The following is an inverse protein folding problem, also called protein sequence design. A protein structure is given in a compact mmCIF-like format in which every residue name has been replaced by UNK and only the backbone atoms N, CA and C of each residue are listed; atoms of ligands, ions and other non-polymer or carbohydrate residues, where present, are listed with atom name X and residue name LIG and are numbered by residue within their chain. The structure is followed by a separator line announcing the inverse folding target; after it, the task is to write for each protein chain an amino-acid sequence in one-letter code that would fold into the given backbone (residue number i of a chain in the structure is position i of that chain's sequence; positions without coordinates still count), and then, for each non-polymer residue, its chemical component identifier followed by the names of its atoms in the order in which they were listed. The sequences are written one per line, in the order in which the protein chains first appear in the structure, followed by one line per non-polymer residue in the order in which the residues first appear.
data_IF_060430824209
#
_entry.id   IF_060430824209
#
_cell.length_a   1.000
_cell.length_b   1.000
_cell.length_c   1.000
_cell.angle_alpha   90.00
_cell.angle_beta   90.00
_cell.angle_gamma   90.00
#
_symmetry.space_group_name_H-M   'P 1'
#
loop_
_entity.id
_entity.type
_entity.pdbx_description
1 polymer ?
#
# COMPACT_ATOMS: atom_id res chain seq x y z
N UNK A 1 21.71 -10.55 -35.77
CA UNK A 1 21.47 -11.05 -34.91
C UNK A 1 21.03 -11.23 -34.89
N UNK A 2 20.73 -10.91 -34.31
CA UNK A 2 20.11 -10.89 -33.71
C UNK A 2 19.33 -10.74 -33.33
N UNK A 3 19.52 -10.71 -33.22
CA UNK A 3 18.59 -10.98 -33.10
C UNK A 3 17.99 -10.88 -32.26
N UNK A 4 18.29 -10.86 -31.77
CA UNK A 4 17.54 -10.99 -30.89
C UNK A 4 17.08 -11.04 -30.98
N UNK A 5 17.18 -10.81 -30.44
CA UNK A 5 16.37 -11.09 -29.34
C UNK A 5 15.71 -10.59 -29.22
N UNK A 6 15.18 -10.94 -29.39
CA UNK A 6 14.43 -10.38 -28.96
C UNK A 6 14.07 -10.95 -28.29
N UNK A 7 13.88 -11.01 -28.19
CA UNK A 7 13.10 -11.30 -27.23
C UNK A 7 12.78 -11.35 -26.96
N UNK A 8 12.62 -10.92 -26.96
CA UNK A 8 12.00 -11.36 -26.05
C UNK A 8 11.08 -11.64 -25.51
N UNK A 9 11.02 -11.00 -25.77
CA UNK A 9 10.14 -11.85 -25.27
C UNK A 9 9.18 -11.78 -25.21
N UNK A 10 9.26 -12.07 -25.51
CA UNK A 10 8.14 -11.80 -25.41
C UNK A 10 7.81 -12.45 -24.66
N UNK A 11 7.10 -12.34 -25.30
CA UNK A 11 6.71 -12.11 -24.94
C UNK A 11 6.49 -13.10 -24.09
N UNK A 12 6.35 -13.18 -23.67
CA UNK A 12 5.61 -14.01 -23.36
C UNK A 12 4.85 -13.68 -23.69
N UNK A 13 4.07 -13.62 -23.80
CA UNK A 13 3.19 -13.26 -23.96
C UNK A 13 2.16 -13.57 -22.73
N UNK A 14 1.96 -13.54 -22.71
CA UNK A 14 1.14 -13.83 -21.91
C UNK A 14 -0.08 -12.49 -21.72
N UNK A 15 -0.06 -11.68 -22.06
CA UNK A 15 -0.77 -11.04 -21.63
C UNK A 15 -2.54 -10.37 -21.78
N UNK A 16 -2.66 -10.15 -20.66
CA UNK A 16 -4.32 -9.94 -20.75
C UNK A 16 -4.24 -8.42 -21.12
N UNK A 17 -4.43 -8.20 -21.78
CA UNK A 17 -4.43 -6.51 -22.05
C UNK A 17 -5.12 -5.75 -21.34
N UNK A 18 -6.40 -6.23 -21.63
CA UNK A 18 -7.78 -5.48 -20.82
C UNK A 18 -7.51 -5.37 -19.35
N UNK A 19 -7.04 -6.30 -19.03
CA UNK A 19 -7.14 -6.65 -17.44
C UNK A 19 -5.90 -5.82 -16.93
N UNK A 20 -4.65 -6.25 -17.79
CA UNK A 20 -3.56 -5.10 -17.58
C UNK A 20 -3.71 -3.56 -17.07
N UNK A 21 -5.12 -3.14 -18.19
CA UNK A 21 -5.05 -1.94 -18.15
C UNK A 21 -5.80 -1.34 -17.06
N UNK A 22 -6.59 -2.16 -16.41
CA UNK A 22 -7.53 -1.85 -15.12
C UNK A 22 -6.43 -1.76 -13.63
N UNK A 23 -5.45 -2.88 -14.04
CA UNK A 23 -4.56 -3.03 -12.83
C UNK A 23 -3.70 -1.87 -12.69
N UNK A 24 -3.12 -1.69 -13.92
CA UNK A 24 -2.39 -0.25 -14.09
C UNK A 24 -2.96 1.26 -14.00
N UNK A 25 -3.97 0.78 -14.26
CA UNK A 25 -4.71 2.24 -13.27
C UNK A 25 -5.12 2.56 -12.31
N UNK A 26 -5.34 1.27 -11.38
CA UNK A 26 -5.44 0.85 -9.87
C UNK A 26 -4.72 1.28 -9.45
N UNK A 27 -3.32 0.64 -9.92
CA UNK A 27 -1.61 0.74 -9.21
C UNK A 27 -1.38 2.06 -9.28
N UNK A 28 -1.98 3.20 -10.59
CA UNK A 28 -1.49 4.23 -10.49
C UNK A 28 -2.39 5.54 -9.16
N UNK A 29 -3.45 5.07 -9.39
CA UNK A 29 -4.31 5.74 -8.30
C UNK A 29 -4.28 5.56 -6.99
N UNK A 30 -3.51 4.56 -6.75
CA UNK A 30 -2.77 3.96 -5.42
C UNK A 30 -1.69 4.81 -5.02
N UNK A 31 -0.35 4.97 -5.93
CA UNK A 31 0.63 5.42 -5.98
C UNK A 31 -0.08 6.74 -5.72
N UNK A 32 -0.18 7.87 -6.54
CA UNK A 32 -0.82 9.18 -6.59
C UNK A 32 -1.29 9.63 -4.88
N UNK A 33 -1.82 8.23 -4.77
CA UNK A 33 -2.53 8.58 -3.37
C UNK A 33 -1.67 8.64 -1.96
N UNK A 34 -0.57 7.56 -2.35
CA UNK A 34 0.41 7.07 -1.65
C UNK A 34 1.34 8.59 -1.88
N UNK A 35 1.59 9.26 -2.73
CA UNK A 35 2.23 10.36 -2.72
C UNK A 35 1.90 11.48 -2.13
N UNK A 36 0.49 11.60 -2.58
CA UNK A 36 -0.09 13.08 -1.45
C UNK A 36 -0.22 12.61 -0.24
N UNK A 37 -0.26 11.83 0.78
CA UNK A 37 0.19 11.24 2.06
C UNK A 37 1.72 11.48 2.40
N UNK A 38 2.27 11.14 1.35
CA UNK A 38 3.47 11.54 1.88
C UNK A 38 4.14 12.85 2.40
N UNK A 39 3.43 13.37 1.06
CA UNK A 39 3.62 14.84 1.01
C UNK A 39 3.02 15.46 2.42
N UNK A 40 2.03 15.04 2.85
CA UNK A 40 0.94 15.63 3.95
C UNK A 40 1.59 14.88 5.39
N UNK A 41 2.43 14.06 5.50
CA UNK A 41 2.82 13.41 6.74
C UNK A 41 4.30 13.51 6.70
N UNK A 42 4.12 13.34 8.70
CA UNK A 42 5.57 13.63 8.97
C UNK A 42 6.53 12.33 8.09
N UNK A 43 7.63 11.89 8.33
CA UNK A 43 8.12 10.62 7.45
C UNK A 43 8.51 10.07 8.46
N UNK A 44 8.13 9.72 9.78
CA UNK A 44 8.29 9.12 10.74
C UNK A 44 7.23 7.70 10.73
N UNK A 45 7.58 6.40 11.35
CA UNK A 45 6.93 5.33 11.50
C UNK A 45 5.91 6.08 12.66
N UNK A 46 4.41 5.88 12.53
CA UNK A 46 3.61 6.05 13.55
C UNK A 46 3.26 5.20 14.77
N UNK A 47 4.12 4.40 14.72
CA UNK A 47 4.14 3.42 15.91
C UNK A 47 5.11 3.75 16.86
N UNK A 48 6.32 3.93 16.06
CA UNK A 48 7.94 3.67 17.08
C UNK A 48 8.35 5.39 16.76
N UNK A 49 8.05 6.05 15.96
CA UNK A 49 8.69 7.39 15.59
C UNK A 49 9.85 7.26 14.43
N UNK A 50 9.95 6.28 14.19
CA UNK A 50 11.53 6.03 13.54
C UNK A 50 11.08 6.49 12.33
N UNK A 51 12.72 7.51 11.81
CA UNK A 51 12.53 8.16 10.81
C UNK A 51 12.96 7.08 9.12
N UNK A 52 11.97 7.35 8.59
CA UNK A 52 11.72 6.17 7.73
C UNK A 52 12.53 6.79 6.08
N UNK A 53 13.23 8.44 6.48
CA UNK A 53 13.97 8.19 5.23
C UNK A 53 13.19 9.63 4.26
N UNK A 54 13.82 9.54 2.67
CA UNK A 54 13.20 10.80 1.88
C UNK A 54 12.62 10.29 0.86
N UNK A 55 12.53 8.77 0.79
CA UNK A 55 11.77 7.75 -0.18
C UNK A 55 10.44 7.13 0.36
N UNK A 56 9.60 7.74 -0.42
CA UNK A 56 8.05 6.81 -0.25
C UNK A 56 8.12 5.87 -0.90
N UNK A 57 8.73 4.92 -0.11
CA UNK A 57 8.60 2.88 -0.37
C UNK A 57 6.91 3.30 -0.07
N UNK A 58 6.67 1.86 -1.13
CA UNK A 58 5.15 1.71 -0.68
C UNK A 58 4.89 0.60 0.49
N UNK A 59 6.34 -0.12 1.06
CA UNK A 59 5.88 -0.85 1.89
C UNK A 59 6.13 -0.11 3.24
N UNK A 60 6.38 1.44 2.99
CA UNK A 60 5.85 2.02 4.40
C UNK A 60 4.52 2.34 4.22
N UNK A 61 3.72 2.09 3.55
CA UNK A 61 2.08 2.61 3.43
C UNK A 61 1.36 1.11 3.56
N UNK A 62 0.49 1.11 4.82
CA UNK A 62 0.01 -0.17 5.80
C UNK A 62 -1.31 0.58 5.69
N UNK A 63 -2.28 -0.18 4.91
CA UNK A 63 -3.58 -0.23 4.82
C UNK A 63 -4.43 -1.12 6.35
N UNK A 64 -4.82 -0.21 6.86
CA UNK A 64 -5.29 -0.73 8.43
C UNK A 64 -6.35 -1.91 8.01
N UNK A 65 -7.86 -1.24 7.32
CA UNK A 65 -8.68 -2.14 6.89
C UNK A 65 -7.99 -2.85 5.68
N UNK A 66 -7.96 -4.05 5.27
CA UNK A 66 -7.74 -4.55 3.84
C UNK A 66 -8.44 -3.88 2.64
N UNK A 67 -7.83 -3.54 1.73
CA UNK A 67 -8.67 -3.18 0.80
C UNK A 67 -9.21 -4.26 0.10
N UNK A 68 -8.96 -5.59 -0.41
CA UNK A 68 -10.06 -6.88 -0.60
C UNK A 68 -11.53 -6.46 0.21
N UNK A 69 -11.40 -6.72 1.34
CA UNK A 69 -12.42 -6.93 2.29
C UNK A 69 -13.38 -5.03 2.33
N UNK A 70 -12.40 -3.90 2.21
CA UNK A 70 -13.32 -3.00 2.58
C UNK A 70 -12.44 -1.65 0.95
N UNK A 71 -12.91 -1.64 0.23
CA UNK A 71 -12.60 -1.15 -1.13
C UNK A 71 -12.97 0.02 -0.61
N UNK A 72 -14.19 0.66 -0.10
CA UNK A 72 -14.28 1.39 0.06
C UNK A 72 -13.38 2.76 1.21
N UNK A 73 -12.89 1.78 1.68
CA UNK A 73 -11.49 2.91 2.77
C UNK A 73 -9.73 2.38 1.91
N UNK A 74 -10.07 2.37 0.93
CA UNK A 74 -8.59 2.16 0.33
C UNK A 74 -8.13 3.54 -0.10
N UNK A 75 -8.66 4.27 -0.08
CA UNK A 75 -8.42 5.71 -0.41
C UNK A 75 -8.71 6.65 0.22
N UNK A 76 -8.81 6.23 1.47
CA UNK A 76 -8.93 7.12 2.99
C UNK A 76 -7.98 6.98 3.38
N UNK A 77 -7.59 8.10 3.83
CA UNK A 77 -6.55 8.68 4.62
C UNK A 77 -6.63 8.20 6.14
N UNK A 78 -7.05 7.83 6.76
CA UNK A 78 -7.66 7.19 7.84
C UNK A 78 -6.94 6.28 8.43
N UNK A 79 -7.30 5.12 6.75
CA UNK A 79 -6.67 3.85 6.36
C UNK A 79 -5.42 3.76 6.68
N UNK A 80 -4.53 4.48 6.32
CA UNK A 80 -3.44 4.37 5.65
C UNK A 80 -2.52 4.45 7.66
N UNK A 81 -1.37 3.77 7.32
CA UNK A 81 -0.40 3.99 8.78
C UNK A 81 0.77 4.24 8.04
N UNK A 82 1.86 4.60 7.98
CA UNK A 82 3.49 4.57 8.16
C UNK A 82 3.91 3.74 9.26
N UNK A 83 4.47 3.06 8.38
CA UNK A 83 5.40 1.35 9.49
C UNK A 83 6.82 1.58 9.00
N UNK A 84 8.02 1.04 9.60
CA UNK A 84 8.83 0.85 8.62
C UNK A 84 8.74 -0.68 8.29
N UNK A 85 9.70 -0.93 7.88
CA UNK A 85 9.95 -2.38 6.89
C UNK A 85 9.43 -3.35 7.89
N UNK A 86 10.04 -3.36 8.82
CA UNK A 86 10.10 -4.43 10.22
C UNK A 86 8.84 -4.35 11.01
N UNK A 87 8.14 -3.15 11.02
CA UNK A 87 6.77 -2.89 11.46
C UNK A 87 5.74 -3.76 10.66
N UNK A 88 5.89 -3.24 9.42
CA UNK A 88 4.47 -3.52 8.14
C UNK A 88 4.71 -5.47 8.42
N UNK A 89 6.01 -5.63 8.45
CA UNK A 89 5.98 -7.39 8.43
C UNK A 89 5.45 -7.81 9.98
N UNK A 90 5.69 -6.85 10.62
CA UNK A 90 4.95 -7.72 12.02
C UNK A 90 3.41 -7.78 12.28
N UNK A 91 2.82 -6.72 11.31
CA UNK A 91 1.42 -6.50 11.51
C UNK A 91 1.05 -7.48 10.67
N UNK A 92 1.89 -7.58 9.37
CA UNK A 92 1.39 -8.83 8.35
C UNK A 92 1.29 -10.11 9.34
N UNK A 93 1.45 -10.32 10.31
CA UNK A 93 2.06 -11.45 10.71
C UNK A 93 1.04 -11.51 12.09
N UNK A 94 0.52 -10.21 12.47
CA UNK A 94 0.03 -10.19 13.59
C UNK A 94 -0.94 -9.24 13.19
N UNK A 95 -2.50 -8.66 13.13
CA UNK A 95 -3.05 -7.67 12.64
C UNK A 95 -2.98 -6.80 14.00
N UNK A 96 -2.89 -7.53 15.43
CA UNK A 96 -3.12 -6.90 17.01
C UNK A 96 -1.91 -6.88 17.38
N UNK A 97 -0.33 -6.34 16.75
CA UNK A 97 0.58 -6.49 17.20
C UNK A 97 0.35 -4.84 18.06
N UNK A 98 -0.05 -4.09 17.85
CA UNK A 98 0.39 -2.39 17.89
C UNK A 98 -0.84 -2.19 18.19
N UNK A 99 -0.48 -1.26 20.04
CA UNK A 99 -2.00 -0.68 20.00
C UNK A 99 -2.34 0.38 19.24
N UNK A 100 -1.52 1.33 18.68
CA UNK A 100 -1.80 2.36 17.81
C UNK A 100 -2.64 2.18 16.92
N UNK A 101 -2.56 0.98 16.03
CA UNK A 101 -3.24 -0.06 14.43
C UNK A 101 -4.04 -0.08 15.03
N UNK A 102 -4.47 -0.92 16.48
CA UNK A 102 -5.62 -1.34 16.96
C UNK A 102 -6.27 -0.44 17.36
N UNK A 103 -6.10 0.81 18.32
CA UNK A 103 -7.03 1.89 17.88
C UNK A 103 -7.31 3.01 16.88
N UNK A 104 -6.83 2.88 15.86
CA UNK A 104 -7.03 3.22 14.41
C UNK A 104 -8.13 2.17 14.22
N UNK A 105 -7.60 1.15 14.10
CA UNK A 105 -9.07 -0.07 13.26
C UNK A 105 -10.20 -0.04 13.92
N UNK A 106 -10.07 0.37 15.25
CA UNK A 106 -11.57 0.42 15.78
C UNK A 106 -12.25 1.43 14.97
N UNK A 107 -11.92 2.66 15.47
CA UNK A 107 -12.46 3.84 14.57
C UNK A 107 -12.95 3.72 13.26
N UNK A 108 -11.93 3.41 12.36
CA UNK A 108 -12.07 2.76 10.97
C UNK A 108 -13.23 1.59 10.75
N UNK A 109 -13.45 0.69 12.15
CA UNK A 109 -15.04 -0.50 11.66
C UNK A 109 -15.68 0.37 12.22
N UNK A 110 -15.94 0.88 13.01
CA UNK A 110 -17.30 2.22 13.63
C UNK A 110 -17.19 2.75 12.40
N UNK A 111 -16.81 3.75 11.44
CA UNK A 111 -16.75 4.61 10.07
C UNK A 111 -17.51 3.89 9.05
N UNK A 112 -17.06 2.40 9.02
CA UNK A 112 -17.24 1.74 7.42
C UNK A 112 -18.25 0.33 8.07
N UNK A 113 -18.85 0.07 9.32
CA UNK A 113 -19.84 -0.37 9.85
C UNK A 113 -20.11 -1.84 9.15
N UNK A 114 -18.65 -2.62 9.36
CA UNK A 114 -18.79 -3.91 8.78
C UNK A 114 -18.10 -4.68 9.89
#
# INVERSE_FOLDING_TARGET
KHKPRKPLPKSRGFSKPVRKQEDNQQISEMREFFLQLWQKKRHYSEVSNTYLGNEPLTTFFHHILPKNKYPEAALDEENIILLTLQEHDQVEMDIYRYDVVNAKRKILLEKYGK
#
